data_IF_302590858413
#
_entry.id   IF_302590858413
#
_cell.length_a   1.000
_cell.length_b   1.000
_cell.length_c   1.000
_cell.angle_alpha   90.00
_cell.angle_beta   90.00
_cell.angle_gamma   90.00
#
_symmetry.space_group_name_H-M   'P 1'
#
loop_
_entity.id
_entity.type
_entity.pdbx_description
1 polymer ?
#
# COMPACT_ATOMS: atom_id res chain seq x y z
N UNK A 1 32.25 27.95 9.26
CA UNK A 1 32.20 26.51 8.37
C UNK A 1 31.73 25.56 9.50
N UNK A 2 30.77 24.88 9.98
CA UNK A 2 30.55 24.01 10.94
C UNK A 2 30.62 22.76 10.18
N UNK A 3 31.56 21.83 10.95
CA UNK A 3 31.58 20.30 10.63
C UNK A 3 30.54 19.46 11.07
N UNK A 4 29.20 18.77 10.21
CA UNK A 4 28.45 18.03 10.64
C UNK A 4 29.29 17.12 11.24
N UNK A 5 29.00 16.78 12.57
CA UNK A 5 29.31 15.49 13.04
C UNK A 5 28.88 13.73 12.62
N UNK A 6 29.75 12.98 12.45
CA UNK A 6 29.59 11.81 11.58
C UNK A 6 28.29 10.81 12.14
N UNK A 7 27.93 11.21 13.61
CA UNK A 7 27.42 10.45 14.35
C UNK A 7 25.59 10.77 13.98
N UNK A 8 25.57 11.86 13.55
CA UNK A 8 23.76 12.63 12.91
C UNK A 8 23.66 11.88 11.96
N UNK A 9 24.69 11.25 10.84
CA UNK A 9 24.24 10.66 9.66
C UNK A 9 23.47 8.90 9.32
N UNK A 10 23.92 8.19 10.48
CA UNK A 10 23.74 7.13 11.04
C UNK A 10 22.42 6.86 11.64
N UNK A 11 21.84 8.11 12.69
CA UNK A 11 20.58 7.76 12.87
C UNK A 11 19.43 8.12 11.85
N UNK A 12 19.41 8.81 11.38
CA UNK A 12 18.49 9.73 10.12
C UNK A 12 18.23 8.34 8.86
N UNK A 13 19.29 7.85 8.93
CA UNK A 13 18.87 6.79 7.48
C UNK A 13 18.19 5.46 8.50
N UNK A 14 17.79 5.22 9.37
CA UNK A 14 17.43 4.21 9.92
C UNK A 14 16.03 4.74 10.26
N UNK A 15 15.48 5.61 10.61
CA UNK A 15 14.37 6.57 10.25
C UNK A 15 13.26 5.97 9.13
N UNK A 16 14.38 6.31 7.78
CA UNK A 16 13.65 6.53 6.78
C UNK A 16 13.21 5.13 6.23
N UNK A 17 13.84 4.24 6.99
CA UNK A 17 13.63 2.39 6.24
C UNK A 17 12.02 2.07 6.58
N UNK A 18 11.81 2.58 8.07
CA UNK A 18 10.62 1.95 8.83
C UNK A 18 9.58 2.62 7.88
N UNK A 19 9.47 3.94 7.35
CA UNK A 19 8.03 4.60 7.04
C UNK A 19 7.34 3.16 5.46
N UNK A 20 7.97 2.47 5.01
CA UNK A 20 7.68 1.73 3.25
C UNK A 20 6.81 0.95 3.73
N UNK A 21 6.21 0.33 5.04
CA UNK A 21 5.23 -0.34 4.85
C UNK A 21 3.98 0.40 5.00
N UNK A 22 3.27 0.33 4.22
CA UNK A 22 1.89 0.48 3.80
C UNK A 22 1.10 0.25 4.85
N UNK A 23 0.22 0.53 5.62
CA UNK A 23 -0.79 -0.43 6.13
C UNK A 23 -1.60 -1.13 5.29
N UNK A 24 -1.37 -2.19 6.00
CA UNK A 24 -2.67 -3.67 5.68
C UNK A 24 -3.69 -3.40 6.39
N UNK A 25 -4.73 -2.78 6.03
CA UNK A 25 -5.52 -2.59 7.23
C UNK A 25 -6.72 -3.11 6.29
N UNK A 26 -7.77 -3.76 6.82
CA UNK A 26 -9.15 -4.58 6.33
C UNK A 26 -9.88 -3.43 5.83
N UNK A 27 -9.69 -3.40 4.43
CA UNK A 27 -9.99 -1.51 4.13
C UNK A 27 -11.49 -1.59 3.25
N UNK A 28 -12.46 -1.05 3.89
CA UNK A 28 -13.93 -1.03 3.26
C UNK A 28 -13.76 0.59 2.34
N UNK A 29 -12.57 0.83 2.43
CA UNK A 29 -12.53 2.58 1.84
C UNK A 29 -11.17 1.96 1.76
N UNK A 30 -10.50 2.62 -0.26
CA UNK A 30 -9.24 2.96 -0.03
C UNK A 30 -9.05 3.91 -0.97
N UNK A 31 -7.62 4.96 -1.00
CA UNK A 31 -7.38 6.04 -1.61
C UNK A 31 -7.54 5.17 -3.13
N UNK A 32 -7.34 5.94 -4.32
CA UNK A 32 -6.56 5.56 -5.66
C UNK A 32 -5.43 5.28 -5.75
N UNK A 33 -4.41 4.32 -6.21
CA UNK A 33 -3.33 4.24 -6.16
C UNK A 33 -2.49 5.44 -7.11
N UNK A 34 -1.60 6.12 -6.70
CA UNK A 34 -0.88 7.37 -7.28
C UNK A 34 -0.50 6.54 -9.05
N UNK A 35 -1.15 7.94 -9.67
CA UNK A 35 -1.08 7.39 -11.42
C UNK A 35 -2.18 6.21 -11.68
N UNK A 36 -3.23 6.00 -11.05
CA UNK A 36 -4.35 4.99 -11.06
C UNK A 36 -5.23 5.67 -11.59
N UNK A 37 -6.76 5.86 -12.25
CA UNK A 37 -7.94 6.36 -12.68
C UNK A 37 -8.67 5.11 -12.24
N UNK A 38 -8.38 4.03 -11.95
CA UNK A 38 -9.33 2.56 -11.96
C UNK A 38 -9.36 2.08 -10.46
N UNK A 39 -9.89 1.57 -10.12
CA UNK A 39 -9.99 0.98 -8.41
C UNK A 39 -9.82 -0.84 -9.10
N UNK A 40 -8.95 -1.09 -7.83
CA UNK A 40 -8.66 -2.39 -7.79
C UNK A 40 -9.96 -3.53 -7.42
N UNK A 41 -9.65 -4.59 -8.07
CA UNK A 41 -10.48 -5.99 -8.16
C UNK A 41 -11.59 -6.13 -6.68
N UNK A 42 -12.77 -5.74 -6.55
CA UNK A 42 -13.62 -5.77 -5.72
C UNK A 42 -13.90 -4.26 -5.13
N UNK A 43 -13.60 -3.45 -5.44
CA UNK A 43 -13.64 -2.07 -5.36
C UNK A 43 -14.17 -1.69 -6.23
N UNK A 44 -15.37 -0.57 -6.18
CA UNK A 44 -15.69 0.24 -6.89
C UNK A 44 -15.73 2.19 -6.66
N UNK A 45 -15.66 2.73 -7.60
CA UNK A 45 -15.31 3.89 -7.72
C UNK A 45 -16.64 4.76 -6.98
N UNK A 46 -16.25 5.39 -6.11
CA UNK A 46 -17.01 6.48 -5.32
C UNK A 46 -17.42 7.74 -6.03
N UNK A 47 -16.78 7.75 -7.30
CA UNK A 47 -16.68 8.87 -8.29
C UNK A 47 -16.16 9.76 -7.22
N UNK A 48 -14.93 9.78 -6.79
CA UNK A 48 -13.81 10.73 -6.27
C UNK A 48 -12.60 10.20 -6.54
N UNK A 49 -11.74 10.30 -5.42
CA UNK A 49 -10.05 10.01 -5.60
C UNK A 49 -10.34 8.55 -4.63
N UNK A 50 -11.26 8.05 -4.23
CA UNK A 50 -11.50 6.63 -3.71
C UNK A 50 -12.09 5.05 -4.45
N UNK A 51 -11.90 4.84 -3.59
CA UNK A 51 -12.41 3.01 -4.07
C UNK A 51 -13.01 2.51 -3.12
N UNK A 52 -14.39 1.66 -2.93
CA UNK A 52 -15.00 1.27 -1.73
C UNK A 52 -15.50 -0.03 -2.18
N UNK A 53 -15.65 -1.01 -0.99
CA UNK A 53 -15.89 -2.85 -1.62
C UNK A 53 -17.38 -2.62 -0.68
N UNK A 54 -18.17 -3.87 -0.93
CA UNK A 54 -19.07 -4.09 -0.30
C UNK A 54 -18.23 -4.78 1.05
N UNK A 55 -17.12 -5.93 0.98
CA UNK A 55 -17.06 -6.03 1.53
C UNK A 55 -15.23 -5.73 2.34
N UNK A 56 -14.92 -6.33 3.22
CA UNK A 56 -13.27 -6.17 4.01
C UNK A 56 -12.76 -6.86 3.03
N UNK A 57 -11.48 -6.20 2.70
CA UNK A 57 -10.33 -6.97 2.33
C UNK A 57 -9.19 -6.02 3.06
N UNK A 58 -8.20 -7.17 2.99
CA UNK A 58 -6.95 -6.78 3.86
C UNK A 58 -6.15 -6.13 2.70
N UNK A 59 -5.92 -5.25 2.19
CA UNK A 59 -5.31 -4.86 1.25
C UNK A 59 -3.63 -3.72 1.44
N UNK A 60 -2.91 -3.86 0.83
CA UNK A 60 -1.58 -3.20 0.49
C UNK A 60 -1.28 -2.59 -0.99
N UNK A 61 -0.97 -1.31 -0.36
CA UNK A 61 -0.31 -0.44 -1.97
C UNK A 61 1.00 -1.20 -2.53
N UNK A 62 1.32 -1.69 -4.03
CA UNK A 62 2.17 -2.26 -4.56
C UNK A 62 3.20 -1.32 -4.56
N UNK A 63 3.12 -0.17 -4.65
CA UNK A 63 4.88 1.23 -4.87
C UNK A 63 5.11 0.60 -6.21
N UNK A 64 4.39 -0.07 -7.40
CA UNK A 64 5.60 -0.25 -8.20
C UNK A 64 6.04 -1.34 -8.04
N UNK A 65 6.17 -2.16 -6.88
CA UNK A 65 6.78 -3.81 -6.38
C UNK A 65 5.79 -4.92 -6.60
N UNK A 66 6.51 -6.01 -6.86
CA UNK A 66 5.49 -6.81 -6.70
C UNK A 66 4.63 -7.56 -5.36
N UNK A 67 3.61 -8.16 -5.28
CA UNK A 67 2.55 -8.61 -4.06
C UNK A 67 3.84 -9.33 -3.36
N UNK A 68 3.75 -9.17 -2.38
CA UNK A 68 4.72 -9.96 -0.91
C UNK A 68 4.04 -11.30 -0.95
N UNK A 69 5.02 -12.72 -0.56
CA UNK A 69 4.39 -14.02 -0.34
C UNK A 69 3.20 -13.92 0.40
N UNK A 70 1.80 -14.63 -0.28
CA UNK A 70 0.87 -14.93 0.61
C UNK A 70 0.14 -13.34 0.61
N UNK A 71 0.65 -12.76 -0.75
CA UNK A 71 -0.36 -11.69 -1.47
C UNK A 71 -0.69 -12.23 -2.28
N UNK A 72 -1.72 -11.13 -3.28
CA UNK A 72 -2.18 -11.39 -4.98
C UNK A 72 -2.17 -10.03 -5.43
N UNK A 73 -1.61 -9.76 -6.60
CA UNK A 73 -1.78 -8.90 -7.30
C UNK A 73 -3.82 -8.41 -7.99
N UNK A 74 -4.14 -7.61 -7.43
CA UNK A 74 -5.87 -7.09 -7.67
C UNK A 74 -5.85 -5.94 -8.59
N UNK A 75 -4.67 -5.48 -9.23
CA UNK A 75 -5.07 -4.48 -10.15
C UNK A 75 -4.50 -2.92 -9.87
N UNK A 76 -4.88 -2.07 -10.61
CA UNK A 76 -4.54 -0.44 -9.94
C UNK A 76 -3.53 -0.72 -8.79
N UNK A 77 -2.24 -0.98 -8.99
CA UNK A 77 -1.49 -1.04 -7.35
C UNK A 77 -2.13 -1.08 -5.99
N UNK A 78 -2.22 -1.95 -6.13
CA UNK A 78 -2.99 -2.87 -5.05
C UNK A 78 -2.69 -4.54 -4.85
N UNK A 79 -2.27 -5.05 -3.94
CA UNK A 79 -2.61 -6.51 -3.37
C UNK A 79 -3.41 -6.49 -2.54
N UNK A 80 -3.63 -7.41 -2.53
CA UNK A 80 -5.06 -8.59 -1.27
C UNK A 80 -4.20 -9.17 -0.83
N UNK A 81 -4.38 -9.75 0.23
CA UNK A 81 -4.14 -11.04 1.14
C UNK A 81 -4.61 -12.11 0.16
N UNK A 82 -3.89 -12.97 0.41
CA UNK A 82 -4.47 -14.91 0.19
C UNK A 82 -5.41 -14.62 1.39
N UNK A 83 -6.41 -15.24 1.42
CA UNK A 83 -7.48 -16.04 2.41
C UNK A 83 -7.43 -17.39 1.81
N UNK A 84 -7.19 -18.21 2.89
CA UNK A 84 -7.14 -20.09 2.39
C UNK A 84 -9.03 -20.00 2.02
N UNK A 85 -9.33 -20.15 0.51
CA UNK A 85 -10.50 -20.98 0.26
C UNK A 85 -11.29 -20.35 -0.53
N UNK A 86 -11.16 -18.88 -0.81
CA UNK A 86 -11.63 -18.26 -2.01
C UNK A 86 -10.91 -17.74 -3.52
N UNK A 87 -11.03 -17.80 -4.19
CA UNK A 87 -9.87 -17.39 -5.54
C UNK A 87 -10.86 -16.48 -6.17
#
# INVERSE_FOLDING_TARGET
MTRPSLSLISGALLLLVLSAAGPSWAQKRIPKAAGQNQCPLGYVNDLGSHCVSPIYYEVAPTNGQPCRSGWMNIGAGYCKKKTLGIF
#
